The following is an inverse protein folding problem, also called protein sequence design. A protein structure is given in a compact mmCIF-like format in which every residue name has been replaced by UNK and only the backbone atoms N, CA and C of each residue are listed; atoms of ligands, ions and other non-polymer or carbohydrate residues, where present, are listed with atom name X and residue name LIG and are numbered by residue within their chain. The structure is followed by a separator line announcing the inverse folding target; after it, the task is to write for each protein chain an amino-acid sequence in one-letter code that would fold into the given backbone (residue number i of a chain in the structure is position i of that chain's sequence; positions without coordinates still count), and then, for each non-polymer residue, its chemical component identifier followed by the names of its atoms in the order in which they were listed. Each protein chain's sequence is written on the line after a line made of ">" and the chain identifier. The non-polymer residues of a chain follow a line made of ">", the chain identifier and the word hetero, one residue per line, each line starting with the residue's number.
data_IF_702188593954
#
_entry.id   IF_702188593954
#
_cell.length_a   1.000
_cell.length_b   1.000
_cell.length_c   1.000
_cell.angle_alpha   90.00
_cell.angle_beta   90.00
_cell.angle_gamma   90.00
#
_symmetry.space_group_name_H-M   'P 1'
#
loop_
_entity.id
_entity.type
_entity.pdbx_description
1 polymer ?
#
# COMPACT_ATOMS: atom_id res chain seq x y z
N UNK A 1 -18.91 7.44 3.69
CA UNK A 1 -18.41 7.21 2.72
C UNK A 1 -17.67 6.16 2.92
N UNK A 2 -16.92 5.20 1.78
CA UNK A 2 -16.25 3.96 1.81
C UNK A 2 -15.16 4.71 1.54
N UNK A 3 -13.88 4.22 2.38
CA UNK A 3 -12.70 5.03 2.23
C UNK A 3 -12.00 3.33 1.79
N UNK A 4 -10.42 3.82 1.12
CA UNK A 4 -9.68 2.95 0.75
C UNK A 4 -8.04 3.74 1.00
N UNK A 5 -7.55 3.03 1.60
CA UNK A 5 -5.92 3.43 2.06
C UNK A 5 -5.37 2.68 0.53
N UNK A 6 -4.34 3.09 0.30
CA UNK A 6 -3.34 2.65 -0.17
C UNK A 6 -1.87 3.16 -0.12
N UNK A 7 -1.43 1.97 0.66
CA UNK A 7 0.04 1.73 1.06
C UNK A 7 1.41 2.01 -0.32
N UNK A 8 1.71 3.48 -0.07
CA UNK A 8 3.18 3.68 -1.26
C UNK A 8 4.30 2.50 -0.55
N UNK A 9 4.56 2.04 -1.68
CA UNK A 9 6.26 1.34 -1.36
C UNK A 9 6.70 2.63 -2.13
N UNK A 10 8.31 2.62 -1.19
CA UNK A 10 9.05 3.32 -1.43
C UNK A 10 10.52 3.22 -1.40
N UNK A 11 11.46 3.48 -1.51
CA UNK A 11 12.97 3.13 -1.61
C UNK A 11 13.64 4.36 -1.73
N UNK A 12 14.37 5.04 -0.72
CA UNK A 12 15.09 6.40 -0.46
C UNK A 12 14.52 7.16 -0.98
N UNK A 13 13.44 7.58 -0.98
CA UNK A 13 12.28 9.00 -1.14
C UNK A 13 11.96 8.67 -2.36
N UNK A 14 12.17 7.52 -3.07
CA UNK A 14 11.39 7.37 -4.63
C UNK A 14 10.08 5.96 -4.75
N UNK A 15 9.13 6.58 -4.93
CA UNK A 15 7.98 5.31 -5.13
C UNK A 15 8.30 4.60 -6.04
N UNK A 16 7.98 3.37 -5.85
CA UNK A 16 8.22 2.17 -7.27
C UNK A 16 7.08 2.51 -7.76
N UNK A 17 7.21 2.35 -8.66
CA UNK A 17 6.23 2.34 -10.06
C UNK A 17 4.86 0.91 -9.93
N UNK A 18 4.88 -0.15 -8.91
CA UNK A 18 4.20 -0.96 -8.73
C UNK A 18 3.06 -0.06 -7.79
N UNK A 19 3.57 0.84 -6.80
CA UNK A 19 2.53 1.69 -6.18
C UNK A 19 1.23 2.51 -7.16
N UNK A 20 1.65 3.40 -8.14
CA UNK A 20 1.02 3.81 -9.23
C UNK A 20 0.40 3.06 -9.42
N UNK A 21 0.26 1.97 -10.06
CA UNK A 21 -0.76 0.97 -10.55
C UNK A 21 -1.14 0.79 -9.13
N UNK A 22 -0.95 0.45 -8.15
CA UNK A 22 -1.96 0.23 -7.07
C UNK A 22 -3.00 1.31 -6.61
N UNK A 23 -2.15 2.42 -6.99
CA UNK A 23 -3.36 4.07 -6.58
C UNK A 23 -4.46 3.54 -7.59
N UNK A 24 -3.84 3.40 -9.22
CA UNK A 24 -4.82 3.29 -10.54
C UNK A 24 -6.11 2.41 -10.26
N UNK A 25 -5.51 0.99 -9.85
CA UNK A 25 -6.64 -0.11 -9.02
C UNK A 25 -7.87 0.86 -8.54
N UNK A 26 -6.90 1.22 -7.02
CA UNK A 26 -8.09 1.80 -6.08
C UNK A 26 -9.17 2.80 -6.55
N UNK A 27 -8.50 3.56 -7.59
CA UNK A 27 -9.63 4.54 -8.06
C UNK A 27 -10.73 4.09 -8.87
N UNK A 28 -10.33 3.21 -9.57
CA UNK A 28 -11.17 2.27 -10.10
C UNK A 28 -12.06 1.47 -9.23
N UNK A 29 -11.58 1.17 -8.67
CA UNK A 29 -12.20 0.16 -7.34
C UNK A 29 -13.15 1.45 -6.61
N UNK A 30 -12.86 2.50 -6.16
CA UNK A 30 -13.91 3.26 -5.90
C UNK A 30 -14.86 4.11 -6.06
N UNK A 31 -14.51 4.31 -7.73
CA UNK A 31 -15.44 4.42 -8.82
C UNK A 31 -16.60 2.68 -8.40
N UNK A 32 -16.49 1.88 -8.35
CA UNK A 32 -17.21 0.55 -8.61
C UNK A 32 -17.83 0.58 -6.98
N UNK A 33 -17.26 1.41 -5.61
CA UNK A 33 -17.95 1.30 -4.24
C UNK A 33 -18.78 2.01 -4.47
N UNK A 34 -19.18 3.06 -5.45
CA UNK A 34 -20.12 4.49 -5.43
C UNK A 34 -19.43 5.83 -4.72
N UNK A 35 -18.16 5.67 -5.26
CA UNK A 35 -17.68 6.53 -5.20
C UNK A 35 -16.76 6.93 -3.66
N UNK A 36 -15.81 5.83 -3.74
CA UNK A 36 -15.51 6.07 -1.97
C UNK A 36 -13.85 6.89 -2.34
N UNK A 37 -13.44 7.59 -0.81
CA UNK A 37 -12.40 8.36 -1.34
C UNK A 37 -11.18 7.22 -1.08
N UNK A 38 -9.66 8.02 -1.76
CA UNK A 38 -8.50 7.11 -1.76
C UNK A 38 -7.68 8.10 -1.24
N UNK A 39 -6.81 7.16 -0.15
CA UNK A 39 -6.04 7.83 0.63
C UNK A 39 -4.47 7.78 0.61
N UNK A 40 -3.63 8.12 0.02
CA UNK A 40 -2.33 7.36 0.21
C UNK A 40 -1.82 7.30 1.53
N UNK A 41 -0.98 6.36 2.04
CA UNK A 41 -0.05 6.04 3.06
C UNK A 41 1.10 6.48 2.63
N UNK A 42 1.97 7.12 2.98
CA UNK A 42 2.84 7.40 2.70
C UNK A 42 4.10 7.54 4.08
N UNK A 43 5.11 6.46 3.88
CA UNK A 43 5.75 6.04 5.39
C UNK A 43 6.43 6.44 5.21
N UNK A 44 7.62 6.93 5.87
CA UNK A 44 9.25 6.72 4.94
C UNK A 44 10.36 7.91 5.85
N UNK A 45 11.19 8.16 5.47
CA UNK A 45 12.26 9.39 5.68
C UNK A 45 12.54 9.94 4.19
N UNK A 46 12.36 11.28 4.50
CA UNK A 46 12.33 12.31 3.42
C UNK A 46 11.39 11.93 2.40
N UNK A 47 9.90 11.82 2.69
CA UNK A 47 8.79 11.00 1.40
C UNK A 47 7.96 12.05 1.36
N UNK A 48 8.26 13.37 1.39
CA UNK A 48 7.09 14.56 1.75
C UNK A 48 7.13 14.37 -0.30
N UNK A 49 7.99 14.61 -1.04
CA UNK A 49 8.00 14.27 -2.43
C UNK A 49 6.67 13.09 -3.18
N UNK A 50 7.00 12.33 -2.75
CA UNK A 50 6.20 10.82 -2.83
C UNK A 50 4.58 11.07 -2.45
N UNK A 51 4.55 12.49 -1.53
CA UNK A 51 2.89 12.33 -0.70
C UNK A 51 2.59 13.37 -1.72
N UNK A 52 3.32 14.40 -2.42
CA UNK A 52 2.67 15.20 -3.52
C UNK A 52 2.35 14.46 -4.66
N UNK A 53 3.46 13.94 -5.52
CA UNK A 53 3.32 12.99 -6.81
C UNK A 53 2.27 12.28 -5.92
N UNK A 54 1.56 11.27 -5.40
CA UNK A 54 0.55 10.58 -5.34
C UNK A 54 -0.71 10.64 -5.64
N UNK A 55 -1.05 12.16 -5.62
CA UNK A 55 -1.81 12.84 -5.81
C UNK A 55 -2.14 12.92 -7.33
N UNK A 56 -0.82 13.28 -8.20
CA UNK A 56 -1.16 13.03 -9.35
C UNK A 56 -1.71 11.50 -10.06
N UNK A 57 -0.99 10.56 -9.25
CA UNK A 57 -1.77 9.32 -9.56
C UNK A 57 -3.04 9.26 -8.91
N UNK A 58 -4.12 9.73 -8.75
CA UNK A 58 -5.28 10.08 -8.27
C UNK A 58 -5.67 9.78 -6.78
N UNK A 59 -4.88 9.76 -5.80
CA UNK A 59 -4.88 9.83 -4.24
C UNK A 59 -5.82 11.10 -4.01
N UNK A 60 -6.47 11.26 -2.93
CA UNK A 60 -7.52 12.11 -3.19
C UNK A 60 -7.18 12.94 -1.85
N UNK A 61 -6.24 12.09 -0.77
CA UNK A 61 -5.74 12.49 0.47
C UNK A 61 -4.15 11.56 0.85
N UNK A 62 -3.64 12.08 1.48
CA UNK A 62 -2.46 11.75 2.10
C UNK A 62 -2.54 11.70 3.47
N UNK A 63 -1.55 10.65 4.02
CA UNK A 63 -1.24 10.69 5.46
C UNK A 63 0.38 10.11 5.15
N UNK A 64 1.35 11.12 6.13
CA UNK A 64 2.42 11.57 5.98
C UNK A 64 3.41 10.89 7.24
N UNK A 65 3.94 10.41 7.22
CA UNK A 65 4.65 9.77 8.14
C UNK A 65 5.91 9.58 7.66
N UNK A 66 7.02 11.22 7.83
CA UNK A 66 8.22 11.06 7.79
C UNK A 66 8.80 11.03 8.95
N UNK A 67 9.62 10.18 9.65
CA UNK A 67 10.37 10.16 10.48
C UNK A 67 11.82 9.13 10.04
N UNK A 68 12.66 9.52 11.19
CA UNK A 68 13.87 8.84 10.85
C UNK A 68 13.72 7.36 11.31
N UNK A 69 12.78 6.82 12.05
CA UNK A 69 12.78 5.42 12.51
C UNK A 69 12.16 4.36 11.29
N UNK A 70 11.80 5.43 10.25
CA UNK A 70 11.41 4.63 8.88
C UNK A 70 12.01 4.70 7.72
N UNK A 71 13.86 5.29 8.17
CA UNK A 71 14.93 5.74 7.07
C UNK A 71 15.18 4.47 6.46
N UNK A 72 15.34 3.40 6.82
CA UNK A 72 15.68 2.15 6.71
C UNK A 72 14.10 0.94 6.85
N UNK A 73 14.09 0.31 5.69
CA UNK A 73 12.92 -0.79 6.19
C UNK A 73 12.90 -2.01 6.90
N UNK A 74 12.10 -1.40 7.94
CA UNK A 74 11.70 -2.74 8.85
C UNK A 74 10.23 -3.11 8.86
N UNK A 75 10.27 -3.86 9.16
CA UNK A 75 8.63 -4.72 8.95
C UNK A 75 8.01 -4.12 10.16
N UNK A 76 8.27 -4.26 11.14
CA UNK A 76 7.37 -4.11 12.51
C UNK A 76 6.70 -2.63 12.59
N UNK A 77 7.82 -1.48 12.23
CA UNK A 77 7.42 0.10 12.16
C UNK A 77 6.32 0.46 11.64
N UNK A 78 6.58 -0.23 10.36
CA UNK A 78 5.78 0.09 9.25
C UNK A 78 3.94 -0.88 9.23
N UNK A 79 3.76 -2.34 9.53
CA UNK A 79 2.92 -2.80 9.99
C UNK A 79 2.11 -2.21 11.14
N UNK A 80 3.20 -1.62 12.06
CA UNK A 80 2.23 -1.03 13.69
C UNK A 80 1.74 0.14 13.59
N UNK A 81 2.72 0.76 11.96
CA UNK A 81 2.02 2.21 11.76
C UNK A 81 0.49 2.39 11.05
N UNK A 82 0.61 1.40 10.65
CA UNK A 82 -0.80 1.20 9.67
C UNK A 82 -1.75 1.04 10.29
N UNK A 83 -1.17 -0.54 11.12
CA UNK A 83 -2.57 -0.56 12.59
C UNK A 83 -3.05 0.49 13.23
N UNK A 84 -2.15 0.69 14.13
CA UNK A 84 -2.21 2.29 14.89
C UNK A 84 -3.75 2.95 14.43
N UNK A 85 -3.01 3.65 12.69
CA UNK A 85 -3.85 4.59 12.22
C UNK A 85 -5.32 4.30 12.13
N UNK A 86 -5.30 2.78 11.67
CA UNK A 86 -6.49 2.31 11.41
C UNK A 86 -7.33 2.23 12.84
N UNK A 87 -6.83 1.65 13.97
CA UNK A 87 -7.37 1.47 14.78
C UNK A 87 -7.91 3.37 15.54
N UNK A 88 -6.95 4.13 15.38
CA UNK A 88 -7.28 5.61 16.00
C UNK A 88 -8.20 6.47 14.50
N UNK A 89 -8.16 5.95 13.49
CA UNK A 89 -9.40 6.42 12.05
C UNK A 89 -10.91 7.07 12.93
N UNK A 90 -10.87 7.86 12.69
CA UNK A 90 -12.43 8.37 12.72
C UNK A 90 -13.58 7.34 12.03
N UNK A 91 -13.31 7.59 10.50
CA UNK A 91 -13.41 6.78 9.22
C UNK A 91 -12.63 5.94 8.90
N UNK A 92 -13.07 4.64 9.58
CA UNK A 92 -11.79 3.50 9.04
C UNK A 92 -12.05 2.94 7.72
N UNK A 93 -10.93 2.67 6.70
CA UNK A 93 -10.95 2.06 5.64
C UNK A 93 -11.70 0.73 5.88
N UNK A 94 -12.49 0.39 4.32
CA UNK A 94 -12.62 -0.68 4.41
C UNK A 94 -11.98 -1.60 3.84
N UNK A 95 -11.13 -0.96 2.65
CA UNK A 95 -9.69 -1.36 2.30
C UNK A 95 -8.74 -0.77 2.33
N UNK A 96 -7.30 -1.72 3.05
CA UNK A 96 -6.27 -1.17 2.77
C UNK A 96 -5.43 -1.90 1.24
N UNK A 97 -4.94 -1.06 0.81
CA UNK A 97 -3.95 -1.79 -0.45
C UNK A 97 -3.06 -1.65 -0.82
N UNK A 98 -2.50 -2.51 -1.51
CA UNK A 98 -0.24 -2.40 -1.28
C UNK A 98 -0.13 -3.09 -2.55
N UNK A 99 1.04 -2.37 -3.04
CA UNK A 99 1.75 -3.17 -4.04
C UNK A 99 2.38 -4.76 -3.47
N UNK A 100 2.10 -5.97 -4.30
CA UNK A 100 2.77 -7.25 -4.08
C UNK A 100 4.37 -7.31 -4.19
N UNK A 101 5.02 -5.93 -3.66
CA UNK A 101 6.73 -6.35 -3.91
C UNK A 101 6.90 -7.30 -2.26
N UNK A 102 8.09 -7.12 -2.58
CA UNK A 102 9.03 -8.10 -1.06
C UNK A 102 8.45 -7.56 0.30
N UNK A 103 8.59 -5.94 0.10
CA UNK A 103 8.36 -5.26 1.36
C UNK A 103 6.73 -4.93 1.36
N UNK A 104 5.85 -4.88 0.22
CA UNK A 104 4.89 -5.10 0.49
C UNK A 104 3.70 -6.20 0.99
N UNK A 105 4.22 -7.41 0.79
CA UNK A 105 4.17 -8.84 0.95
C UNK A 105 4.03 -8.41 2.69
N UNK A 106 5.23 -8.27 3.21
CA UNK A 106 5.61 -8.19 4.72
C UNK A 106 4.95 -7.64 5.59
N UNK A 107 4.68 -6.44 5.30
CA UNK A 107 3.94 -5.74 5.94
C UNK A 107 2.58 -5.85 6.17
N UNK A 108 2.18 -6.21 4.96
CA UNK A 108 0.25 -6.75 4.63
C UNK A 108 0.37 -8.08 5.62
N UNK A 109 1.32 -9.07 5.75
CA UNK A 109 0.94 -9.98 6.42
C UNK A 109 0.82 -9.06 7.74
N UNK A 110 2.00 -8.42 8.49
CA UNK A 110 2.18 -8.17 9.70
C UNK A 110 0.64 -7.52 10.14
N UNK A 111 0.44 -6.84 9.16
CA UNK A 111 -0.49 -5.56 9.54
C UNK A 111 -1.79 -6.18 9.81
N UNK A 112 -1.73 -7.16 9.12
CA UNK A 112 -3.24 -7.68 8.96
C UNK A 112 -3.32 -9.00 10.05
N UNK A 113 -2.38 -9.68 10.05
CA UNK A 113 -2.73 -9.99 11.88
C UNK A 113 -2.64 -8.77 13.34
N UNK A 114 -1.82 -7.38 13.56
CA UNK A 114 -2.50 -6.65 14.60
C UNK A 114 -3.71 -6.25 14.40
N UNK A 115 -4.30 -6.37 12.78
CA UNK A 115 -5.98 -5.65 12.62
C UNK A 115 -6.74 -6.22 13.03
N UNK A 116 -6.37 -8.04 13.06
CA UNK A 116 -7.30 -9.41 13.63
C UNK A 116 -7.93 -9.98 12.11
N UNK A 117 -7.30 -9.33 11.05
CA UNK A 117 -7.92 -9.66 9.31
C UNK A 117 -7.12 -10.77 8.70
N UNK A 118 -7.73 -11.25 7.84
CA UNK A 118 -6.46 -11.66 6.67
C UNK A 118 -5.73 -11.00 5.41
N UNK A 119 -4.65 -11.14 5.14
CA UNK A 119 -4.25 -10.45 4.12
C UNK A 119 -4.83 -11.13 2.42
N UNK A 120 -4.87 -11.26 1.73
CA UNK A 120 -5.53 -11.54 0.21
C UNK A 120 -4.09 -10.73 -0.60
N UNK A 121 -3.52 -11.50 -0.89
CA UNK A 121 -1.41 -11.53 -1.56
C UNK A 121 -2.10 -11.63 -3.10
N UNK A 122 -1.41 -11.25 -3.25
CA UNK A 122 -0.80 -10.89 -5.18
C UNK A 122 -1.88 -11.11 -5.94
N UNK A 123 -2.81 -10.16 -6.34
CA UNK A 123 -3.95 -9.84 -6.81
C UNK A 123 -3.93 -9.57 -8.13
N UNK A 124 -4.07 -9.79 -9.25
CA UNK A 124 -4.07 -9.76 -10.75
C UNK A 124 -5.33 -9.17 -11.26
N UNK A 125 -6.74 -9.45 -10.17
CA UNK A 125 -7.81 -8.55 -10.63
C UNK A 125 -8.64 -8.08 -9.18
N UNK A 126 -9.42 -7.27 -9.19
CA UNK A 126 -10.01 -6.45 -8.26
C UNK A 126 -10.99 -6.04 -8.74
N UNK A 127 -12.50 -6.12 -7.88
CA UNK A 127 -13.85 -5.35 -8.64
C UNK A 127 -14.34 -5.73 -6.67
N UNK A 128 -15.39 -4.42 -6.61
CA UNK A 128 -16.55 -4.32 -6.05
C UNK A 128 -17.97 -4.84 -6.70
N UNK A 129 -18.10 -5.88 -5.33
CA UNK A 129 -19.98 -6.10 -5.70
C UNK A 129 -20.48 -6.67 -4.48
N UNK A 130 -21.92 -6.19 -4.53
CA UNK A 130 -23.06 -6.61 -3.09
C UNK A 130 -21.51 -6.26 -2.15
N UNK A 131 -21.03 -4.96 -1.97
CA UNK A 131 -21.10 -4.42 -0.40
C UNK A 131 -19.33 -5.06 0.11
N UNK A 132 -18.36 -6.04 -0.89
CA UNK A 132 -17.70 -6.72 -0.83
C UNK A 132 -16.08 -6.77 -2.23
N UNK A 133 -15.34 -7.07 -1.87
CA UNK A 133 -14.29 -6.45 -2.39
C UNK A 133 -13.83 -7.96 -2.75
N UNK A 134 -13.73 -8.50 -4.27
CA UNK A 134 -12.97 -9.96 -5.01
C UNK A 134 -12.47 -9.39 -5.79
N UNK A 135 -11.07 -10.51 -5.69
CA UNK A 135 -9.93 -10.26 -5.58
C UNK A 135 -9.47 -11.89 -6.60
N UNK A 136 -9.37 -11.35 -7.74
CA UNK A 136 -8.85 -12.58 -8.28
C UNK A 136 -7.40 -12.85 -8.32
N UNK A 137 -6.62 -13.98 -7.58
CA UNK A 137 -5.30 -14.45 -7.73
C UNK A 137 -4.87 -15.63 -8.34
N UNK A 138 -3.88 -15.72 -9.07
CA UNK A 138 -3.31 -17.22 -10.12
C UNK A 138 -2.62 -17.62 -8.75
N UNK A 139 -3.47 -18.94 -8.97
CA UNK A 139 -2.76 -20.26 -7.61
C UNK A 139 -2.11 -21.11 -9.03
N UNK A 140 -0.91 -22.11 -8.13
CA UNK A 140 -0.62 -23.10 -9.13
C UNK A 140 -0.08 -22.33 -10.15
N UNK A 141 1.08 -21.56 -9.74
CA UNK A 141 2.09 -20.79 -11.36
C UNK A 141 1.02 -20.14 -12.23
N UNK A 142 0.25 -20.03 -11.84
CA UNK A 142 -1.21 -19.38 -12.97
C UNK A 142 -1.87 -20.37 -13.76
N UNK A 143 -1.68 -21.72 -13.28
CA UNK A 143 -2.89 -22.40 -13.89
C UNK A 143 -4.18 -22.40 -13.92
N UNK A 144 -4.64 -21.73 -12.30
CA UNK A 144 -5.88 -21.68 -11.65
C UNK A 144 -6.21 -20.00 -11.23
N UNK A 145 -7.05 -19.40 -11.58
CA UNK A 145 -7.64 -18.09 -11.37
C UNK A 145 -8.52 -18.68 -10.21
N UNK A 146 -8.32 -18.18 -8.86
CA UNK A 146 -9.02 -17.83 -7.57
C UNK A 146 -9.80 -16.92 -7.62
N UNK A 147 -10.77 -16.68 -7.20
CA UNK A 147 -11.35 -15.35 -6.59
C UNK A 147 -11.70 -15.54 -5.15
N UNK A 148 -11.39 -14.52 -4.87
CA UNK A 148 -11.00 -14.63 -3.13
C UNK A 148 -12.00 -13.36 -2.35
N UNK A 149 -12.52 -13.62 -1.31
CA UNK A 149 -12.95 -12.35 -1.01
C UNK A 149 -13.12 -12.72 1.06
N UNK A 150 -12.76 -11.71 1.53
CA UNK A 150 -12.55 -11.35 3.05
C UNK A 150 -14.70 -10.69 3.26
N UNK A 151 -15.39 -11.77 3.22
CA UNK A 151 -16.65 -11.25 4.10
C UNK A 151 -16.91 -10.57 4.85
N UNK A 152 -16.40 -11.11 6.36
CA UNK A 152 -16.97 -10.65 7.66
C UNK A 152 -15.92 -9.83 8.34
N UNK A 153 -14.62 -9.88 7.60
CA UNK A 153 -13.64 -8.95 8.59
C UNK A 153 -13.06 -8.27 7.95
N UNK A 154 -13.22 -6.78 8.56
CA UNK A 154 -12.79 -5.54 7.77
C UNK A 154 -11.19 -4.99 9.03
N UNK A 155 -10.26 -4.00 8.17
CA UNK A 155 -10.74 -4.08 6.62
C UNK A 155 -9.98 -5.38 5.43
N UNK A 156 -10.61 -5.01 4.59
CA UNK A 156 -9.88 -6.56 3.81
C UNK A 156 -8.33 -5.36 3.02
N UNK A 157 -7.42 -6.42 3.31
CA UNK A 157 -5.78 -6.22 3.43
C UNK A 157 -5.93 -6.91 2.33
N UNK A 158 -5.25 -6.22 1.13
CA UNK A 158 -4.88 -6.23 -0.03
C UNK A 158 -3.70 -6.24 -0.86
N UNK A 159 -3.08 -7.14 -1.17
CA UNK A 159 -1.63 -6.69 -2.25
C UNK A 159 -1.92 -6.51 -3.58
N UNK A 160 -1.74 -5.95 -4.17
CA UNK A 160 -1.77 -6.14 -5.88
C UNK A 160 -0.70 -6.43 -6.38
N UNK A 161 -0.65 -7.36 -7.65
CA UNK A 161 0.52 -7.76 -8.20
C UNK A 161 1.00 -6.36 -9.19
N UNK A 162 2.39 -6.45 -9.04
CA UNK A 162 2.96 -5.71 -10.10
C UNK A 162 2.65 -6.12 -11.65
N UNK A 163 2.32 -5.14 -12.24
CA UNK A 163 2.27 -4.88 -13.49
C UNK A 163 0.93 -5.75 -14.19
N UNK A 164 0.22 -6.03 -13.00
CA UNK A 164 -1.17 -6.61 -13.49
C UNK A 164 -2.71 -5.38 -13.97
N UNK A 165 -2.12 -4.42 -13.07
CA UNK A 165 -2.75 -2.75 -13.48
C UNK A 165 -1.91 -1.83 -14.29
N UNK A 166 -2.71 -1.54 -14.96
CA UNK A 166 -2.46 -0.29 -15.76
C UNK A 166 -1.78 0.89 -14.85
N UNK A 167 -0.36 1.48 -15.10
CA UNK A 167 -0.61 2.98 -14.38
C UNK A 167 -1.00 3.68 -14.86
N UNK A 168 -1.60 4.63 -13.91
CA UNK A 168 -2.60 5.61 -14.70
C UNK A 168 -1.03 6.86 -15.45
N UNK A 169 -1.49 8.27 -15.94
CA UNK A 169 -0.87 9.27 -16.35
C UNK A 169 -1.01 9.99 -15.70
N UNK A 170 0.15 10.71 -14.86
CA UNK A 170 -0.35 11.49 -13.71
C UNK A 170 -0.63 12.53 -14.46
N UNK A 171 -1.72 13.08 -13.49
CA UNK A 171 -2.63 14.74 -13.79
C UNK A 171 -1.41 15.56 -13.24
N UNK A 172 -0.90 16.06 -13.72
CA UNK A 172 0.23 17.21 -13.57
C UNK A 172 -0.39 18.39 -12.46
N UNK A 173 0.02 18.93 -11.54
CA UNK A 173 -0.38 19.77 -10.55
C UNK A 173 -1.70 19.41 -10.03
N UNK A 174 -2.15 18.32 -9.71
CA UNK A 174 -2.90 18.14 -8.80
C UNK A 174 -2.22 18.37 -7.35
N UNK A 175 -3.22 18.38 -6.95
CA UNK A 175 -2.93 18.91 -5.00
C UNK A 175 -4.09 18.08 -3.89
N UNK A 176 -3.78 17.65 -3.09
CA UNK A 176 -4.65 17.64 -2.05
C UNK A 176 -3.96 17.89 -0.47
N UNK A 177 -5.09 17.10 0.36
CA UNK A 177 -4.49 17.21 1.86
C UNK A 177 -4.11 16.21 2.06
N UNK A 178 -2.67 17.07 2.48
CA UNK A 178 -1.68 15.83 3.57
C UNK A 178 -1.55 16.08 5.54
N UNK A 179 -2.13 14.98 5.45
CA UNK A 179 -2.36 14.94 7.36
C UNK A 179 -0.97 13.94 7.52
N UNK A 180 0.09 15.05 8.19
CA UNK A 180 1.11 14.31 8.82
C UNK A 180 0.80 13.47 10.18
N UNK A 181 1.60 12.29 10.34
CA UNK A 181 0.99 11.35 11.31
C UNK A 181 2.81 10.95 11.93
N UNK A 182 2.38 10.98 13.53
CA UNK A 182 3.71 10.29 14.25
C UNK A 182 4.09 8.73 13.72
N UNK A 183 5.43 8.59 14.29
CA UNK A 183 5.49 6.70 13.94
C UNK A 183 4.95 6.39 15.34
N UNK A 184 4.69 5.34 15.03
CA UNK A 184 3.70 3.90 15.81
C UNK A 184 4.97 3.84 16.93
N UNK A 185 6.18 3.90 16.79
CA UNK A 185 7.26 2.92 17.64
C UNK A 185 8.13 4.15 17.58
N UNK A 186 9.29 4.28 19.26
CA UNK A 186 10.25 4.55 19.10
C UNK A 186 11.19 3.70 18.51
N UNK A 187 12.70 4.23 18.30
CA UNK A 187 13.61 3.64 17.88
C UNK A 187 13.99 2.67 18.86
N UNK A 188 14.06 2.69 20.19
CA UNK A 188 14.33 1.47 21.12
C UNK A 188 12.86 0.59 21.56
N UNK A 189 12.25 0.69 20.99
CA UNK A 189 11.09 -0.34 20.55
C UNK A 189 11.29 -1.46 19.33
N UNK A 190 12.25 -0.81 18.24
CA UNK A 190 12.65 -1.59 17.38
C UNK A 190 14.00 -2.47 17.46
N UNK A 191 12.88 -4.04 17.32
CA UNK A 191 13.97 -5.06 17.72
C UNK A 191 15.36 -4.92 16.54
N UNK A 192 15.28 -4.94 15.68
CA UNK A 192 15.73 -5.01 14.13
C UNK A 192 16.44 -3.91 13.54
N UNK A 193 17.61 -3.99 13.14
CA UNK A 193 17.80 -2.93 12.25
C UNK A 193 18.98 -3.57 11.50
N UNK A 194 19.15 -2.19 10.34
CA UNK A 194 19.91 -2.62 9.00
C UNK A 194 21.08 -2.24 9.07
N UNK A 195 22.11 -3.58 8.97
CA UNK A 195 23.76 -3.25 9.30
C UNK A 195 24.06 -2.76 7.55
N UNK A 196 23.70 -2.73 6.90
CA UNK A 196 23.88 -2.32 5.34
C UNK A 196 23.21 -2.72 4.26
N UNK A 197 23.72 -2.58 2.99
CA UNK A 197 22.75 -3.04 1.63
C UNK A 197 24.33 -3.51 0.89
N UNK A 198 23.97 -4.40 0.31
CA UNK A 198 24.42 -5.27 -0.87
C UNK A 198 24.27 -4.67 -1.92
N UNK A 199 24.74 -4.45 -3.10
CA UNK A 199 24.04 -3.28 -4.26
C UNK A 199 25.16 -4.26 -5.16
N UNK A 200 24.68 -4.80 -6.24
CA UNK A 200 25.20 -5.24 -7.36
C UNK A 200 25.58 -4.43 -8.06
N UNK A 201 26.40 -3.63 -7.95
CA UNK A 201 26.78 -2.53 -9.49
C UNK A 201 26.85 -2.97 -10.62
N UNK A 202 26.36 -2.51 -11.73
CA UNK A 202 26.50 -3.06 -13.13
C UNK A 202 25.65 -4.65 -13.88
N UNK A 203 24.62 -4.42 -12.92
CA UNK A 203 23.50 -5.52 -13.34
C UNK A 203 22.30 -4.69 -13.38
N UNK A 204 21.41 -5.10 -14.31
CA UNK A 204 20.20 -4.77 -14.81
C UNK A 204 19.15 -5.58 -13.25
N UNK A 205 18.15 -4.86 -12.57
CA UNK A 205 17.15 -5.65 -11.71
C UNK A 205 16.38 -5.78 -12.67
N UNK A 206 15.81 -7.36 -11.83
CA UNK A 206 14.36 -8.05 -13.10
C UNK A 206 13.48 -6.84 -12.65
N UNK A 207 13.46 -6.56 -11.27
CA UNK A 207 12.65 -5.60 -11.13
C UNK A 207 12.34 -4.35 -12.18
N UNK A 208 13.07 -3.88 -12.03
CA UNK A 208 12.79 -2.53 -13.04
C UNK A 208 13.36 -3.14 -14.80
N UNK A 209 13.81 -3.88 -15.00
CA UNK A 209 13.52 -4.75 -16.62
C UNK A 209 12.38 -4.14 -17.18
N UNK A 210 12.39 -3.50 -18.57
CA UNK A 210 11.48 -3.44 -19.10
C UNK A 210 11.03 -4.45 -20.48
#
# INVERSE_FOLDING_TARGET
>A
MANIWVFIDQFKGAALAASWETLGAAKKLAADMGGATVTALVLGQNVEGVAKESFEYGADAAMLCDDATLADFRVRPYAALIARLYKEAAQKPDVILGPATTRGRDVFGMAAVELGTSAIADGAGINAKDGAVYVTHPAYAGKLLSTVVAKTRRPQVITLRPRAFPKPEPLAGKTGAISKVEPALKEDEIRTMVTGYAIDEGKVSLADAK
#
